data_IF_949337827895
#
_entry.id   IF_949337827895
#
_cell.length_a   1.000
_cell.length_b   1.000
_cell.length_c   1.000
_cell.angle_alpha   90.00
_cell.angle_beta   90.00
_cell.angle_gamma   90.00
#
_symmetry.space_group_name_H-M   'P 1'
#
loop_
_entity.id
_entity.type
_entity.pdbx_description
1 polymer ?
#
# COMPACT_ATOMS: atom_id res chain seq x y z
N UNK A 1 -15.20 -64.74 -18.26
CA UNK A 1 -14.21 -64.50 -17.69
C UNK A 1 -14.75 -63.42 -16.54
N UNK A 2 -15.43 -63.63 -15.76
CA UNK A 2 -15.00 -63.77 -14.58
C UNK A 2 -14.38 -62.40 -13.90
N UNK A 3 -14.96 -61.63 -12.81
CA UNK A 3 -15.75 -61.64 -11.64
C UNK A 3 -15.59 -60.09 -11.03
N UNK A 4 -17.04 -59.63 -10.97
CA UNK A 4 -17.65 -59.66 -9.23
C UNK A 4 -16.54 -59.26 -8.28
N UNK A 5 -16.92 -57.86 -7.71
CA UNK A 5 -17.93 -57.87 -6.29
C UNK A 5 -16.54 -57.21 -5.29
N UNK A 6 -16.69 -56.92 -4.28
CA UNK A 6 -17.49 -56.64 -3.71
C UNK A 6 -17.49 -55.19 -2.38
N UNK A 7 -18.17 -54.56 -2.41
CA UNK A 7 -18.87 -54.48 -0.95
C UNK A 7 -18.00 -54.25 0.48
N UNK A 8 -18.25 -53.46 1.71
CA UNK A 8 -19.17 -52.41 2.17
C UNK A 8 -18.79 -52.42 3.45
N UNK A 9 -19.47 -51.84 4.55
CA UNK A 9 -20.17 -51.28 5.59
C UNK A 9 -18.78 -51.78 6.75
N UNK A 10 -19.29 -50.24 7.85
CA UNK A 10 -19.84 -50.18 9.26
C UNK A 10 -18.96 -49.60 10.37
N UNK A 11 -18.83 -48.95 10.94
CA UNK A 11 -19.59 -48.82 12.41
C UNK A 11 -18.59 -48.51 13.29
N UNK A 12 -19.03 -48.44 14.72
CA UNK A 12 -19.14 -47.21 14.97
C UNK A 12 -18.79 -47.13 17.04
N UNK A 13 -19.12 -45.71 17.18
CA UNK A 13 -18.93 -46.02 19.04
C UNK A 13 -17.75 -46.21 20.18
N UNK A 14 -17.47 -44.85 20.29
CA UNK A 14 -17.86 -44.71 22.39
C UNK A 14 -17.00 -45.51 23.07
N UNK A 15 -16.26 -45.29 24.64
CA UNK A 15 -17.19 -44.07 25.44
C UNK A 15 -16.36 -43.79 26.34
N UNK A 16 -17.05 -42.61 27.16
CA UNK A 16 -16.36 -42.64 28.61
C UNK A 16 -15.15 -41.72 28.88
N UNK A 17 -15.35 -40.41 30.25
CA UNK A 17 -15.98 -40.10 30.70
C UNK A 17 -15.85 -39.92 31.90
N UNK A 18 -15.61 -39.19 33.50
CA UNK A 18 -15.87 -38.36 34.55
C UNK A 18 -15.01 -37.22 34.83
N UNK A 19 -15.38 -35.96 35.41
CA UNK A 19 -15.86 -36.00 35.62
C UNK A 19 -15.30 -35.54 37.57
N UNK A 20 -15.41 -34.18 38.09
CA UNK A 20 -16.68 -33.26 38.41
C UNK A 20 -16.30 -32.27 39.38
N UNK A 21 -16.76 -31.53 39.44
CA UNK A 21 -17.64 -30.59 40.88
C UNK A 21 -16.57 -29.44 41.39
N UNK A 22 -17.19 -28.28 41.25
CA UNK A 22 -18.04 -27.11 41.91
C UNK A 22 -17.35 -26.87 43.50
N UNK A 23 -17.42 -25.29 43.73
CA UNK A 23 -17.85 -24.65 45.17
C UNK A 23 -17.11 -23.44 44.88
N UNK A 24 -18.09 -22.25 45.70
CA UNK A 24 -18.48 -21.04 45.73
C UNK A 24 -18.16 -20.20 45.87
N UNK A 25 -17.98 -18.92 46.62
CA UNK A 25 -18.00 -17.79 47.47
C UNK A 25 -17.13 -17.17 47.67
N UNK A 26 -17.15 -16.02 48.67
CA UNK A 26 -17.83 -15.10 49.13
C UNK A 26 -16.90 -13.78 48.77
N UNK A 27 -17.78 -12.04 48.81
CA UNK A 27 -17.50 -11.39 49.03
C UNK A 27 -16.81 -10.90 50.44
N UNK A 28 -16.14 -9.69 50.75
CA UNK A 28 -15.88 -8.74 51.65
C UNK A 28 -15.45 -7.29 51.38
N UNK A 29 -15.75 -6.24 50.41
CA UNK A 29 -16.23 -5.12 51.32
C UNK A 29 -14.91 -4.63 51.59
N UNK A 30 -15.12 -2.91 52.08
CA UNK A 30 -14.26 -2.06 52.82
C UNK A 30 -12.77 -1.42 52.42
N UNK A 31 -12.66 -0.12 52.56
CA UNK A 31 -13.42 1.40 52.87
C UNK A 31 -12.41 2.10 53.20
N UNK A 32 -12.29 3.53 52.82
CA UNK A 32 -11.56 4.65 53.53
C UNK A 32 -10.03 4.70 52.87
N UNK A 33 -9.80 5.88 53.06
CA UNK A 33 -10.00 7.23 53.05
C UNK A 33 -9.07 8.44 52.29
N UNK A 34 -9.29 9.44 51.99
CA UNK A 34 -9.00 10.60 51.77
C UNK A 34 -8.64 11.02 53.03
N UNK A 35 -7.50 11.73 53.54
CA UNK A 35 -7.57 13.58 53.17
C UNK A 35 -6.60 14.18 52.77
N UNK A 36 -6.79 15.52 52.47
CA UNK A 36 -5.78 16.51 52.37
C UNK A 36 -4.27 16.73 52.16
N UNK A 37 -3.77 17.47 51.53
CA UNK A 37 -4.45 19.18 51.01
C UNK A 37 -3.42 19.94 51.58
N UNK A 38 -3.20 21.44 50.68
CA UNK A 38 -2.43 22.22 50.37
C UNK A 38 -1.02 21.68 49.55
N UNK A 39 -0.30 22.96 49.17
CA UNK A 39 -0.45 24.25 49.11
C UNK A 39 0.07 24.71 47.45
N UNK A 40 -0.24 25.94 47.21
CA UNK A 40 -0.09 26.32 45.81
C UNK A 40 1.38 26.77 46.11
N UNK A 41 2.15 26.97 45.06
CA UNK A 41 3.69 28.20 44.81
C UNK A 41 3.36 28.22 43.38
N UNK A 42 2.65 29.66 43.08
CA UNK A 42 3.44 30.23 42.17
C UNK A 42 4.59 31.08 42.56
N UNK A 43 5.26 31.26 41.26
CA UNK A 43 6.23 32.01 41.26
C UNK A 43 7.33 31.90 40.37
N UNK A 44 7.79 32.67 39.01
CA UNK A 44 7.28 33.55 38.79
C UNK A 44 8.98 33.78 37.42
N UNK A 45 8.48 33.91 36.56
CA UNK A 45 8.99 34.34 34.79
C UNK A 45 10.06 35.54 35.32
N UNK A 46 11.05 35.42 34.77
CA UNK A 46 11.74 37.01 34.27
C UNK A 46 11.84 36.90 32.64
N UNK A 47 11.62 37.32 31.96
CA UNK A 47 11.65 38.95 31.44
C UNK A 47 12.57 38.69 30.46
N UNK A 48 11.81 39.35 28.83
CA UNK A 48 12.92 39.60 28.22
C UNK A 48 14.32 40.56 27.99
N UNK A 49 15.06 39.85 27.29
CA UNK A 49 15.95 40.96 26.52
C UNK A 49 16.13 40.62 25.24
N UNK A 50 15.48 41.54 24.22
CA UNK A 50 16.05 41.90 23.40
C UNK A 50 16.94 41.36 22.13
N UNK A 51 16.48 41.38 21.06
CA UNK A 51 17.27 41.12 19.80
C UNK A 51 18.04 42.33 19.76
N UNK A 52 19.40 41.86 18.79
CA UNK A 52 19.69 42.72 17.61
C UNK A 52 20.01 41.83 16.31
N UNK A 53 19.67 42.51 15.58
CA UNK A 53 19.81 42.31 14.22
C UNK A 53 20.56 43.73 13.35
N UNK A 54 20.72 43.20 12.45
CA UNK A 54 21.45 42.13 11.13
C UNK A 54 23.52 42.68 10.80
N UNK A 55 24.24 42.03 10.83
CA UNK A 55 25.56 42.55 10.16
C UNK A 55 25.67 42.65 8.70
N UNK A 56 25.54 43.08 8.13
CA UNK A 56 25.68 43.68 6.66
C UNK A 56 27.01 43.32 6.20
N UNK A 57 27.20 42.11 5.34
CA UNK A 57 28.36 41.71 4.45
C UNK A 57 28.64 42.22 3.21
N UNK A 58 29.41 43.64 2.42
CA UNK A 58 29.42 44.06 1.51
C UNK A 58 30.63 43.00 0.67
N UNK A 59 29.99 43.02 -0.21
CA UNK A 59 30.54 42.62 -1.93
C UNK A 59 32.23 42.44 -1.93
N UNK A 60 32.52 41.14 -2.13
CA UNK A 60 34.40 41.09 -2.97
C UNK A 60 33.96 40.53 -4.24
N UNK A 61 33.87 41.03 -5.60
CA UNK A 61 33.98 40.90 -6.59
C UNK A 61 35.46 40.15 -6.73
N UNK A 62 35.12 38.97 -7.38
CA UNK A 62 36.34 38.25 -8.38
C UNK A 62 35.86 37.32 -9.47
N UNK A 63 36.63 38.42 -10.70
CA UNK A 63 36.19 37.61 -12.12
C UNK A 63 36.82 36.69 -12.49
N UNK A 64 36.23 35.41 -13.31
CA UNK A 64 36.89 34.88 -14.10
C UNK A 64 37.27 33.59 -13.81
N UNK A 65 37.37 32.21 -14.41
CA UNK A 65 36.40 31.99 -15.94
C UNK A 65 35.85 30.50 -15.38
N UNK A 66 35.11 30.35 -16.54
CA UNK A 66 34.97 28.96 -17.35
C UNK A 66 34.41 27.14 -16.60
N UNK A 67 33.05 27.38 -17.12
CA UNK A 67 33.07 26.04 -16.70
C UNK A 67 31.20 25.68 -16.21
N UNK A 68 30.42 26.86 -16.42
CA UNK A 68 29.14 25.96 -15.76
C UNK A 68 28.04 26.32 -17.28
N UNK A 69 27.76 25.32 -17.36
CA UNK A 69 26.47 24.61 -18.30
C UNK A 69 25.28 26.14 -17.77
N UNK A 70 24.24 26.64 -19.01
CA UNK A 70 23.23 27.79 -18.67
C UNK A 70 22.50 26.87 -17.07
N UNK A 71 21.78 27.75 -16.61
CA UNK A 71 20.43 26.93 -15.57
C UNK A 71 19.66 27.21 -16.36
N UNK A 72 18.77 26.18 -16.15
CA UNK A 72 17.41 25.51 -16.76
C UNK A 72 16.42 26.34 -16.06
N UNK A 73 15.41 26.82 -17.00
CA UNK A 73 14.57 27.72 -16.84
C UNK A 73 13.87 27.52 -15.06
N UNK A 74 12.89 28.13 -14.38
CA UNK A 74 12.67 28.30 -12.99
C UNK A 74 11.58 27.81 -13.02
N UNK A 75 10.48 27.52 -12.14
CA UNK A 75 9.22 26.79 -12.20
C UNK A 75 8.19 27.66 -12.62
N UNK A 76 8.62 28.77 -12.98
CA UNK A 76 7.29 29.81 -13.11
C UNK A 76 7.19 29.93 -14.20
N UNK A 77 7.38 29.17 -15.51
CA UNK A 77 6.84 29.10 -16.68
C UNK A 77 6.16 27.84 -17.12
N UNK A 78 5.33 27.96 -17.09
CA UNK A 78 4.13 26.91 -17.59
C UNK A 78 3.94 27.76 -18.99
N UNK A 79 4.07 27.47 -20.03
CA UNK A 79 3.63 27.75 -21.53
C UNK A 79 2.38 27.81 -20.94
N UNK A 80 1.72 29.18 -21.35
CA UNK A 80 0.54 28.92 -21.44
C UNK A 80 -0.19 27.90 -23.23
N UNK A 81 -1.23 26.99 -23.00
CA UNK A 81 -1.43 26.58 -23.90
C UNK A 81 -1.88 26.87 -25.31
N UNK A 82 -1.21 28.02 -25.83
CA UNK A 82 -0.95 28.61 -27.42
C UNK A 82 0.33 29.04 -27.83
N UNK A 83 1.81 28.88 -26.99
CA UNK A 83 2.67 28.72 -27.48
C UNK A 83 2.80 27.73 -28.41
N UNK A 84 3.10 28.68 -30.12
CA UNK A 84 3.73 27.57 -31.05
C UNK A 84 4.60 26.30 -31.08
N UNK A 85 5.41 26.47 -29.96
CA UNK A 85 6.39 25.62 -30.08
C UNK A 85 5.97 24.79 -28.64
N UNK A 86 5.25 24.47 -27.96
CA UNK A 86 4.34 23.46 -27.63
C UNK A 86 3.45 22.83 -28.09
N UNK A 87 2.90 23.59 -29.07
CA UNK A 87 1.97 22.82 -30.04
C UNK A 87 2.60 21.64 -31.01
N UNK A 88 3.89 22.74 -31.76
CA UNK A 88 5.03 21.85 -32.23
C UNK A 88 5.41 20.48 -31.68
N UNK A 89 6.17 20.83 -30.51
CA UNK A 89 6.68 19.52 -29.92
C UNK A 89 5.64 18.47 -29.41
N UNK A 90 4.62 19.33 -29.04
CA UNK A 90 3.52 18.16 -28.74
C UNK A 90 3.06 17.26 -29.95
N UNK A 91 3.35 18.05 -31.11
CA UNK A 91 3.04 17.35 -32.48
C UNK A 91 3.79 16.43 -32.70
N UNK A 92 5.20 16.70 -32.92
CA UNK A 92 6.28 15.59 -32.95
C UNK A 92 6.08 14.29 -32.18
N UNK A 93 6.33 14.78 -30.54
CA UNK A 93 5.62 14.30 -29.56
C UNK A 93 4.73 12.62 -30.30
N UNK A 94 3.83 12.62 -30.58
CA UNK A 94 2.36 12.00 -30.97
C UNK A 94 3.17 11.52 -32.18
N UNK A 95 3.72 12.08 -33.27
CA UNK A 95 4.18 11.45 -34.54
C UNK A 95 5.57 10.21 -34.11
N UNK A 96 5.90 10.91 -33.25
CA UNK A 96 7.30 9.90 -32.89
C UNK A 96 7.01 8.87 -32.09
N UNK A 97 6.12 9.09 -31.25
CA UNK A 97 6.00 8.11 -30.20
C UNK A 97 5.03 6.88 -30.54
N UNK A 98 3.62 7.00 -31.47
CA UNK A 98 2.60 7.16 -31.99
C UNK A 98 2.74 6.56 -33.21
N UNK A 99 2.48 7.35 -34.54
CA UNK A 99 2.16 7.33 -35.88
C UNK A 99 3.51 6.82 -35.99
N UNK A 100 5.01 7.11 -36.04
CA UNK A 100 6.05 6.43 -36.48
C UNK A 100 6.09 4.64 -36.20
N UNK A 101 5.60 4.70 -35.04
CA UNK A 101 5.95 3.46 -35.04
C UNK A 101 4.67 2.35 -35.62
N UNK A 102 3.30 3.15 -35.78
CA UNK A 102 2.74 2.49 -36.20
C UNK A 102 3.05 2.52 -38.06
N UNK A 103 3.56 3.52 -38.49
CA UNK A 103 3.96 3.76 -39.77
C UNK A 103 5.29 2.77 -40.31
N UNK A 104 5.81 1.82 -38.99
CA UNK A 104 7.10 1.25 -38.95
C UNK A 104 6.60 -0.30 -39.38
N UNK A 105 5.08 -0.18 -38.78
CA UNK A 105 4.89 -1.88 -39.00
C UNK A 105 3.68 -2.07 -40.23
N UNK A 106 3.48 -0.85 -40.91
CA UNK A 106 2.27 -0.93 -42.06
C UNK A 106 2.94 -1.58 -43.29
N UNK A 107 2.45 -2.43 -43.73
CA UNK A 107 2.71 -3.20 -45.22
C UNK A 107 2.97 -2.23 -46.15
N UNK A 108 4.32 -1.83 -46.88
CA UNK A 108 4.85 -0.92 -47.56
C UNK A 108 3.59 -0.87 -49.15
N UNK A 109 3.34 -2.05 -49.25
CA UNK A 109 2.21 -2.29 -50.34
C UNK A 109 0.50 -2.12 -49.97
N UNK A 110 0.41 -1.65 -49.26
CA UNK A 110 -0.18 -1.62 -48.42
C UNK A 110 -1.21 -0.16 -47.78
N UNK A 111 -2.19 0.91 -48.92
CA UNK A 111 -2.61 1.59 -48.36
C UNK A 111 -4.16 1.29 -47.36
N UNK A 112 -4.00 1.68 -46.54
CA UNK A 112 -5.42 2.05 -45.62
C UNK A 112 -5.82 2.78 -45.33
N UNK A 113 -7.09 3.44 -46.19
CA UNK A 113 -7.36 4.96 -45.87
C UNK A 113 -7.99 4.59 -44.39
N UNK A 114 -7.66 5.75 -43.82
CA UNK A 114 -8.28 6.34 -43.06
C UNK A 114 -8.35 5.47 -41.60
N UNK A 115 -6.96 4.93 -41.41
CA UNK A 115 -6.99 4.23 -40.43
C UNK A 115 -6.16 5.11 -39.34
N UNK A 116 -6.51 5.05 -38.23
CA UNK A 116 -5.96 5.97 -37.27
C UNK A 116 -5.38 4.64 -36.01
N UNK A 117 -4.42 5.58 -35.40
CA UNK A 117 -3.71 5.15 -33.90
C UNK A 117 -4.55 4.09 -33.11
N UNK A 118 -5.76 4.84 -32.64
CA UNK A 118 -6.53 4.12 -31.74
C UNK A 118 -7.09 2.81 -32.70
N UNK A 119 -7.64 3.08 -33.77
CA UNK A 119 -8.41 1.55 -33.96
C UNK A 119 -7.19 0.40 -33.92
N UNK A 120 -5.92 0.66 -34.39
CA UNK A 120 -5.19 -0.49 -34.51
C UNK A 120 -4.88 -1.01 -33.06
N UNK A 121 -4.87 -0.05 -32.02
CA UNK A 121 -4.50 -0.26 -30.57
C UNK A 121 -5.63 -0.71 -30.28
N UNK A 122 -7.18 -0.36 -30.31
CA UNK A 122 -8.26 -1.19 -29.94
C UNK A 122 -8.32 -2.64 -30.47
N UNK A 123 -7.82 -3.07 -31.99
CA UNK A 123 -8.06 -4.11 -32.87
C UNK A 123 -6.87 -4.89 -32.04
N UNK A 124 -5.39 -4.70 -31.71
CA UNK A 124 -4.52 -5.14 -31.24
C UNK A 124 -4.85 -5.86 -29.31
N UNK A 125 -5.40 -4.16 -28.78
CA UNK A 125 -5.86 -5.12 -27.62
C UNK A 125 -6.69 -6.33 -27.85
N UNK A 126 -7.77 -6.17 -28.60
CA UNK A 126 -8.68 -7.38 -28.31
C UNK A 126 -8.28 -8.51 -28.95
N UNK A 127 -7.09 -8.78 -29.62
CA UNK A 127 -6.84 -9.68 -30.35
C UNK A 127 -5.65 -10.17 -28.88
N UNK A 128 -4.77 -9.51 -28.56
CA UNK A 128 -4.37 -9.85 -26.91
C UNK A 128 -4.98 -9.98 -26.05
N UNK A 129 -6.21 -9.93 -25.92
CA UNK A 129 -7.24 -9.98 -24.62
C UNK A 129 -6.55 -11.44 -24.14
N UNK A 130 -6.79 -12.66 -25.21
CA UNK A 130 -6.56 -14.27 -24.17
C UNK A 130 -5.35 -14.52 -23.54
N UNK A 131 -4.12 -13.47 -23.70
CA UNK A 131 -2.88 -13.43 -22.86
C UNK A 131 -3.43 -12.54 -21.75
N UNK A 132 -4.43 -11.99 -21.29
CA UNK A 132 -4.40 -11.31 -20.04
C UNK A 132 -4.39 -12.11 -19.04
N UNK A 133 -4.14 -11.55 -17.81
CA UNK A 133 -4.26 -11.89 -16.50
C UNK A 133 -5.62 -11.44 -15.78
N UNK A 134 -7.03 -12.10 -15.19
CA UNK A 134 -7.68 -11.37 -15.09
C UNK A 134 -7.42 -10.96 -13.33
N UNK A 135 -8.15 -9.66 -13.16
CA UNK A 135 -7.85 -9.25 -12.17
C UNK A 135 -9.06 -9.13 -11.19
N UNK A 136 -9.23 -9.43 -10.07
CA UNK A 136 -10.37 -9.40 -8.78
C UNK A 136 -10.80 -7.93 -8.65
N UNK A 137 -12.58 -7.80 -9.48
CA UNK A 137 -12.70 -6.42 -8.49
C UNK A 137 -12.66 -6.36 -7.77
N UNK A 138 -13.30 -4.98 -7.49
CA UNK A 138 -13.55 -4.65 -5.88
C UNK A 138 -15.05 -5.55 -5.32
N UNK A 139 -15.94 -5.58 -5.54
CA UNK A 139 -17.03 -6.84 -5.36
C UNK A 139 -16.54 -8.08 -4.56
N UNK A 140 -15.70 -8.79 -5.77
CA UNK A 140 -15.48 -9.88 -5.92
C UNK A 140 -14.12 -9.79 -4.44
N UNK A 141 -13.14 -8.76 -4.28
CA UNK A 141 -12.34 -8.62 -3.19
C UNK A 141 -13.05 -8.51 -2.09
N UNK A 142 -14.16 -7.77 -1.72
CA UNK A 142 -14.94 -7.67 -0.63
C UNK A 142 -15.72 -9.04 -0.48
N UNK A 143 -16.30 -9.87 -0.89
CA UNK A 143 -16.84 -11.09 -1.16
C UNK A 143 -15.86 -12.02 -0.25
N UNK A 144 -14.77 -12.23 -1.00
CA UNK A 144 -13.82 -13.18 -0.63
C UNK A 144 -13.12 -12.35 0.71
N UNK A 145 -12.84 -11.51 0.83
CA UNK A 145 -12.56 -10.84 2.54
C UNK A 145 -13.91 -11.25 3.40
N UNK A 146 -15.19 -11.26 3.20
CA UNK A 146 -16.40 -11.26 4.42
C UNK A 146 -16.10 -12.98 3.95
N UNK A 147 -16.13 -13.40 3.01
CA UNK A 147 -15.95 -15.37 3.74
C UNK A 147 -14.69 -15.39 4.65
N UNK A 148 -13.79 -14.99 4.55
CA UNK A 148 -12.68 -15.52 5.33
C UNK A 148 -12.72 -14.54 6.46
N UNK A 149 -13.48 -13.44 7.11
CA UNK A 149 -13.65 -13.33 8.04
C UNK A 149 -15.19 -14.33 8.72
N UNK A 150 -15.79 -14.53 7.90
CA UNK A 150 -17.21 -15.32 8.49
C UNK A 150 -16.59 -16.39 8.55
N UNK A 151 -15.63 -17.37 8.15
CA UNK A 151 -14.88 -18.49 8.52
C UNK A 151 -13.80 -18.41 9.13
N UNK A 152 -13.15 -17.18 9.59
CA UNK A 152 -12.38 -17.01 10.27
C UNK A 152 -11.00 -17.78 10.07
N UNK A 153 -10.70 -17.37 8.58
CA UNK A 153 -9.35 -18.09 7.86
C UNK A 153 -8.57 -16.75 7.55
N UNK A 154 -6.82 -17.55 7.67
CA UNK A 154 -6.20 -16.34 7.60
C UNK A 154 -6.19 -15.97 6.47
N UNK A 155 -6.37 -14.04 6.19
CA UNK A 155 -6.16 -13.59 4.77
C UNK A 155 -5.42 -12.49 4.49
N UNK A 156 -4.48 -12.48 3.93
CA UNK A 156 -4.03 -11.28 3.85
C UNK A 156 -4.02 -10.43 2.49
N UNK A 157 -4.53 -9.04 2.30
CA UNK A 157 -5.06 -8.36 1.22
C UNK A 157 -3.87 -7.13 1.32
N UNK A 158 -2.42 -7.19 0.32
CA UNK A 158 -1.22 -6.95 0.48
C UNK A 158 -1.75 -5.70 -1.04
N UNK A 159 -0.78 -4.92 -1.46
CA UNK A 159 -0.76 -3.76 -2.10
C UNK A 159 0.57 -3.51 -3.10
N UNK A 160 0.83 -3.46 -4.11
CA UNK A 160 2.11 -3.10 -4.88
C UNK A 160 2.03 -1.97 -5.30
N UNK A 161 2.93 -0.94 -4.68
CA UNK A 161 2.90 0.52 -5.54
C UNK A 161 4.45 0.26 -5.93
N UNK A 162 5.02 1.89 -6.38
CA UNK A 162 5.71 1.74 -6.81
C UNK A 162 7.13 1.64 -5.64
N UNK A 163 7.11 2.10 -4.39
CA UNK A 163 8.23 1.75 -3.42
C UNK A 163 7.66 0.26 -3.27
N UNK A 164 6.73 -0.47 -3.37
CA UNK A 164 7.38 -2.52 -3.47
C UNK A 164 7.98 -2.77 -4.21
N UNK A 165 7.62 -2.09 -5.16
CA UNK A 165 8.19 -2.95 -5.98
C UNK A 165 9.95 -1.89 -6.54
N UNK A 166 10.54 -0.74 -6.52
CA UNK A 166 11.57 -0.48 -6.12
C UNK A 166 12.30 -1.12 -5.13
N UNK A 167 12.07 -1.15 -3.80
CA UNK A 167 12.33 -2.04 -2.75
C UNK A 167 13.22 -3.44 -3.42
N UNK A 168 11.86 -4.30 -4.18
CA UNK A 168 12.24 -5.53 -4.67
C UNK A 168 13.10 -5.69 -5.59
N UNK A 169 12.89 -4.53 -6.59
CA UNK A 169 14.18 -4.49 -7.41
C UNK A 169 15.98 -3.99 -7.13
N UNK A 170 16.20 -3.74 -5.94
CA UNK A 170 18.01 -3.70 -4.99
C UNK A 170 18.89 -5.01 -5.77
N UNK A 171 19.41 -4.46 -6.67
CA UNK A 171 20.22 -5.27 -7.30
C UNK A 171 20.11 -6.95 -7.43
N UNK A 172 18.50 -6.93 -7.67
CA UNK A 172 17.96 -7.75 -8.42
C UNK A 172 17.77 -7.64 -10.30
N UNK A 173 17.16 -6.23 -10.36
CA UNK A 173 16.61 -5.36 -11.96
C UNK A 173 17.30 -4.32 -11.64
N UNK A 174 17.37 -3.70 -11.09
CA UNK A 174 18.40 -2.37 -10.87
C UNK A 174 19.19 -2.06 -9.66
N UNK A 175 20.96 -1.57 -10.18
CA UNK A 175 21.42 -1.52 -9.13
C UNK A 175 20.73 -0.23 -8.01
N UNK A 176 21.47 -1.00 -6.47
CA UNK A 176 20.76 0.30 -5.39
C UNK A 176 20.80 1.36 -5.73
N UNK A 177 21.58 2.07 -6.01
CA UNK A 177 22.50 3.25 -6.81
C UNK A 177 21.12 3.94 -7.01
N UNK A 178 20.69 3.25 -8.58
CA UNK A 178 19.31 3.52 -9.77
C UNK A 178 18.22 3.25 -8.64
N UNK A 179 18.08 2.73 -7.94
CA UNK A 179 16.57 2.45 -7.13
C UNK A 179 16.32 3.66 -5.61
N UNK A 180 17.96 4.18 -5.31
CA UNK A 180 17.64 5.36 -4.41
C UNK A 180 17.18 6.43 -5.03
N UNK A 181 18.06 6.64 -6.41
CA UNK A 181 17.74 8.16 -7.00
C UNK A 181 16.11 7.78 -7.70
N UNK A 182 15.20 7.06 -8.36
CA UNK A 182 13.89 6.68 -7.94
C UNK A 182 12.94 6.51 -7.21
N UNK A 183 13.68 6.47 -6.09
CA UNK A 183 12.98 6.22 -4.70
C UNK A 183 13.17 7.02 -3.64
N UNK A 184 13.62 8.58 -4.43
CA UNK A 184 13.88 9.11 -2.71
C UNK A 184 12.95 9.26 -1.79
N UNK A 185 11.43 8.70 -2.13
CA UNK A 185 10.84 8.82 -1.03
C UNK A 185 10.52 7.12 -0.41
N UNK A 186 11.60 6.04 -0.40
CA UNK A 186 11.44 4.98 0.09
C UNK A 186 11.72 4.85 1.68
N UNK A 187 13.02 5.79 2.04
CA UNK A 187 13.11 5.86 3.39
C UNK A 187 11.85 6.81 4.25
N UNK A 188 11.09 7.30 3.97
CA UNK A 188 9.88 7.41 4.41
C UNK A 188 9.22 6.54 4.45
N UNK A 189 9.12 6.12 3.57
CA UNK A 189 7.84 4.90 3.32
C UNK A 189 8.57 3.19 4.46
N UNK A 190 9.35 3.78 5.10
CA UNK A 190 9.73 2.76 5.66
C UNK A 190 11.42 1.77 5.47
N UNK A 191 11.81 2.40 4.11
CA UNK A 191 13.26 1.61 3.39
C UNK A 191 14.03 2.40 3.33
N UNK A 192 15.84 2.14 3.78
CA UNK A 192 16.48 2.78 4.07
C UNK A 192 17.61 2.23 2.85
N UNK A 193 17.42 2.68 1.67
CA UNK A 193 18.43 2.38 0.58
C UNK A 193 19.65 2.17 0.82
N UNK A 194 20.87 1.36 0.33
CA UNK A 194 20.56 -0.12 0.50
C UNK A 194 20.16 -0.94 1.27
N UNK A 195 18.83 -1.70 1.25
CA UNK A 195 18.18 -2.20 2.31
C UNK A 195 17.36 -3.81 1.79
N UNK A 196 19.00 -4.89 1.56
CA UNK A 196 18.68 -6.13 1.17
C UNK A 196 17.54 -7.16 1.84
N UNK A 197 17.56 -6.73 3.34
CA UNK A 197 16.62 -7.46 3.93
C UNK A 197 15.24 -7.07 3.79
N UNK A 198 15.01 -5.97 3.52
CA UNK A 198 13.49 -5.31 3.12
C UNK A 198 13.23 -5.77 1.88
N UNK A 199 13.84 -5.88 0.87
CA UNK A 199 13.71 -6.91 -0.58
C UNK A 199 13.39 -8.24 -0.27
N UNK A 200 14.05 -9.16 0.56
CA UNK A 200 13.96 -10.71 0.63
C UNK A 200 12.26 -10.55 1.25
N UNK A 201 12.14 -9.60 2.32
CA UNK A 201 11.17 -9.46 3.56
C UNK A 201 9.57 -9.29 2.42
N UNK A 202 10.09 -8.12 1.19
CA UNK A 202 8.96 -7.96 0.72
C UNK A 202 9.04 -9.05 -0.39
N UNK A 203 9.50 -9.79 -0.86
CA UNK A 203 9.62 -10.36 -1.93
C UNK A 203 9.05 -12.02 -1.41
N UNK A 204 9.17 -12.32 -0.18
CA UNK A 204 8.83 -13.31 0.42
C UNK A 204 7.20 -12.89 1.19
N UNK A 205 6.89 -12.48 1.25
CA UNK A 205 5.58 -12.09 1.87
C UNK A 205 4.67 -11.88 0.55
N UNK A 206 5.22 -11.43 -0.79
CA UNK A 206 4.78 -11.43 -2.19
C UNK A 206 3.92 -12.60 -2.55
N UNK A 207 5.09 -13.67 -2.28
CA UNK A 207 4.90 -14.83 -2.60
C UNK A 207 3.41 -15.31 -1.56
N UNK A 208 3.04 -15.33 -1.31
CA UNK A 208 2.53 -16.45 -0.21
C UNK A 208 0.93 -15.65 0.62
N UNK A 209 1.34 -13.95 0.01
CA UNK A 209 -0.14 -13.13 0.17
C UNK A 209 -1.31 -13.94 -0.46
N UNK A 210 -2.73 -13.62 0.53
CA UNK A 210 -4.04 -14.01 -0.21
C UNK A 210 -4.62 -13.48 -1.41
N UNK A 211 -3.99 -12.19 -1.62
CA UNK A 211 -4.32 -10.89 -2.57
C UNK A 211 -3.78 -10.31 -2.86
N UNK A 212 -2.84 -10.04 -3.83
CA UNK A 212 -2.37 -8.62 -4.63
C UNK A 212 -2.80 -7.90 -5.55
N UNK A 213 -2.70 -6.59 -4.91
CA UNK A 213 -3.03 -5.60 -5.77
C UNK A 213 -1.82 -5.45 -6.38
N UNK A 214 -1.88 -4.95 -8.12
CA UNK A 214 -0.61 -4.96 -8.67
C UNK A 214 -1.35 -3.42 -9.63
N UNK A 215 -0.08 -2.44 -9.92
CA UNK A 215 -0.43 -1.22 -10.69
C UNK A 215 -0.66 -1.54 -11.93
N UNK A 216 -1.84 -0.31 -12.07
CA UNK A 216 -2.23 -0.77 -13.93
C UNK A 216 -1.61 0.38 -14.52
N UNK A 217 -0.79 1.56 -13.82
CA UNK A 217 0.12 2.31 -14.86
C UNK A 217 1.32 1.50 -15.64
N UNK A 218 1.72 2.22 -16.75
CA UNK A 218 2.19 2.07 -18.08
C UNK A 218 3.40 2.50 -17.15
N UNK A 219 4.03 3.29 -16.40
CA UNK A 219 5.26 4.31 -16.42
C UNK A 219 6.36 3.61 -15.97
N UNK A 220 7.75 3.78 -15.96
CA UNK A 220 8.46 2.78 -15.54
C UNK A 220 8.85 1.87 -14.56
N UNK A 221 8.44 2.65 -13.53
CA UNK A 221 8.54 1.90 -12.10
C UNK A 221 7.15 0.97 -11.31
N UNK A 222 6.44 0.34 -12.48
CA UNK A 222 5.07 0.39 -12.34
C UNK A 222 4.96 -0.82 -13.19
N UNK A 223 4.10 -1.44 -14.11
CA UNK A 223 3.89 -2.79 -14.62
C UNK A 223 5.15 -2.95 -15.80
N UNK A 224 6.34 -2.41 -15.61
CA UNK A 224 7.58 -2.55 -16.73
C UNK A 224 8.18 -3.04 -15.40
N UNK A 225 8.75 -2.42 -14.36
CA UNK A 225 9.30 -2.68 -13.04
C UNK A 225 8.57 -4.61 -12.64
N UNK A 226 7.29 -4.41 -12.25
CA UNK A 226 6.74 -5.41 -11.93
C UNK A 226 7.15 -6.75 -12.64
N UNK A 227 6.78 -6.21 -14.25
CA UNK A 227 7.08 -7.60 -14.63
C UNK A 227 8.74 -8.04 -14.88
N UNK A 228 9.53 -7.21 -15.45
CA UNK A 228 10.89 -7.65 -14.93
C UNK A 228 11.07 -7.89 -13.59
N UNK A 229 10.57 -7.61 -12.52
CA UNK A 229 10.42 -8.54 -11.09
C UNK A 229 10.23 -9.81 -11.06
N UNK A 230 8.91 -10.33 -11.63
CA UNK A 230 8.25 -11.37 -11.95
C UNK A 230 9.16 -12.11 -13.15
N UNK A 231 10.00 -11.91 -13.59
CA UNK A 231 10.71 -12.62 -15.08
C UNK A 231 12.05 -12.90 -13.85
N UNK A 232 12.58 -11.95 -13.35
CA UNK A 232 13.54 -11.97 -12.26
C UNK A 232 13.55 -13.18 -11.15
N UNK A 233 12.58 -13.37 -10.54
CA UNK A 233 11.74 -13.95 -9.42
C UNK A 233 11.18 -15.58 -9.95
N UNK A 234 11.62 -15.61 -11.35
CA UNK A 234 10.60 -16.55 -11.80
C UNK A 234 8.83 -16.76 -11.61
N UNK A 235 8.29 -15.65 -11.09
CA UNK A 235 6.63 -16.06 -11.05
C UNK A 235 6.08 -15.84 -12.16
N UNK A 236 5.38 -16.94 -12.29
CA UNK A 236 3.98 -16.91 -13.35
C UNK A 236 2.86 -16.32 -12.94
N UNK A 237 2.09 -15.15 -14.15
CA UNK A 237 1.53 -13.99 -12.93
C UNK A 237 0.09 -14.95 -13.24
N UNK A 238 -0.27 -15.92 -13.94
CA UNK A 238 -1.57 -16.60 -14.27
C UNK A 238 -1.76 -17.76 -12.73
N UNK A 239 -0.78 -17.63 -11.82
CA UNK A 239 -0.88 -18.43 -10.63
C UNK A 239 -1.04 -17.51 -9.33
N UNK A 240 -1.11 -16.27 -9.64
CA UNK A 240 -0.89 -15.44 -8.60
C UNK A 240 -2.98 -14.96 -8.39
N UNK A 241 -3.51 -14.82 -7.06
CA UNK A 241 -4.62 -14.12 -6.82
C UNK A 241 -3.98 -12.55 -7.06
N UNK A 242 -4.54 -12.37 -8.29
CA UNK A 242 -4.08 -10.77 -8.54
C UNK A 242 -5.90 -9.43 -7.99
N UNK A 243 -5.30 -8.64 -7.96
CA UNK A 243 -6.10 -7.32 -8.15
C UNK A 243 -5.30 -6.06 -8.22
N UNK A 244 -5.95 -4.58 -8.60
CA UNK A 244 -5.24 -3.73 -8.98
C UNK A 244 -4.88 -3.36 -7.56
N UNK A 245 -3.56 -2.38 -7.50
CA UNK A 245 -3.04 -1.84 -6.17
C UNK A 245 -3.69 -0.45 -5.40
N UNK A 246 -4.78 -0.28 -6.30
CA UNK A 246 -5.63 0.99 -5.50
C UNK A 246 -6.87 0.92 -4.91
N UNK A 247 -7.27 -1.11 -5.26
CA UNK A 247 -8.17 -1.51 -4.88
C UNK A 247 -8.62 -0.82 -3.36
N UNK A 248 -7.97 -0.75 -2.52
CA UNK A 248 -8.31 0.03 -0.86
C UNK A 248 -8.94 1.40 -1.47
N UNK A 249 -9.04 2.72 -2.10
CA UNK A 249 -10.00 3.50 -2.36
C UNK A 249 -11.13 2.66 -2.59
N UNK A 250 -11.24 1.68 -4.09
CA UNK A 250 -11.98 1.32 -4.63
C UNK A 250 -13.24 0.78 -3.53
N UNK A 251 -12.44 0.18 -2.51
CA UNK A 251 -13.46 -0.66 -1.08
C UNK A 251 -13.94 0.31 -0.29
N UNK A 252 -13.09 1.33 -0.19
CA UNK A 252 -13.88 2.64 0.84
C UNK A 252 -14.91 3.77 -0.36
N UNK A 253 -14.80 3.94 -1.58
CA UNK A 253 -15.39 4.47 -2.38
C UNK A 253 -16.93 3.85 -2.39
N UNK A 254 -16.72 2.47 -2.53
CA UNK A 254 -18.07 1.60 -3.32
C UNK A 254 -18.89 1.02 -1.55
N UNK A 255 -18.24 1.56 -0.80
CA UNK A 255 -18.82 1.25 0.57
C UNK A 255 -18.44 0.09 1.13
N UNK A 256 -17.92 -0.78 0.54
CA UNK A 256 -17.27 -2.17 1.07
C UNK A 256 -16.00 -1.93 2.46
N UNK A 257 -15.50 -1.37 2.62
CA UNK A 257 -15.09 -1.18 3.81
C UNK A 257 -15.35 -0.89 5.02
N UNK A 258 -16.56 0.20 4.69
CA UNK A 258 -17.20 0.42 6.01
C UNK A 258 -17.99 -1.06 6.35
N UNK A 259 -18.69 -1.88 5.37
CA UNK A 259 -19.34 -3.02 5.58
C UNK A 259 -18.64 -4.12 6.14
N UNK A 260 -17.30 -4.41 5.76
CA UNK A 260 -16.06 -5.05 6.62
C UNK A 260 -16.10 -4.84 7.63
N UNK A 261 -16.04 -3.70 8.45
CA UNK A 261 -15.89 -3.11 9.37
C UNK A 261 -16.84 -3.24 10.85
N UNK A 262 -18.12 -3.48 9.90
CA UNK A 262 -19.40 -3.76 10.45
C UNK A 262 -19.40 -4.57 11.12
N UNK A 263 -19.58 -4.54 13.14
CA UNK A 263 -20.22 -5.49 13.94
C UNK A 263 -18.44 -6.06 14.31
N UNK A 264 -17.46 -5.63 13.59
CA UNK A 264 -16.47 -6.58 13.77
C UNK A 264 -15.12 -5.66 14.94
N UNK A 265 -14.31 -6.22 15.58
CA UNK A 265 -13.60 -6.07 16.37
C UNK A 265 -12.19 -5.77 15.55
N UNK A 266 -11.97 -4.75 15.41
CA UNK A 266 -10.88 -3.62 14.43
C UNK A 266 -9.52 -3.43 15.57
N UNK A 267 -8.15 -3.97 14.73
CA UNK A 267 -7.16 -3.34 15.14
C UNK A 267 -6.55 -2.62 14.03
N UNK A 268 -5.72 -1.79 14.31
CA UNK A 268 -5.44 -0.44 13.93
C UNK A 268 -3.97 -0.43 13.90
N UNK A 269 -3.21 -0.35 12.75
CA UNK A 269 -1.63 -0.61 12.62
C UNK A 269 -1.21 0.28 12.08
N UNK A 270 -0.17 1.20 12.23
CA UNK A 270 0.14 2.43 11.30
C UNK A 270 0.42 3.82 11.97
N UNK A 271 1.37 4.43 11.97
CA UNK A 271 1.70 5.64 12.04
C UNK A 271 -0.01 6.62 12.36
N UNK A 272 -0.39 6.36 11.85
CA UNK A 272 -1.93 6.88 11.49
C UNK A 272 -3.06 6.10 12.48
N UNK A 273 -2.94 5.42 12.89
CA UNK A 273 -3.82 4.95 13.35
C UNK A 273 -4.42 5.29 14.35
N UNK A 274 -3.54 5.72 15.45
CA UNK A 274 -4.29 6.63 16.69
C UNK A 274 -5.60 7.57 16.38
N UNK A 275 -5.15 8.78 15.64
CA UNK A 275 -6.38 9.72 14.75
C UNK A 275 -6.95 8.48 13.90
N UNK A 276 -6.83 8.04 13.30
CA UNK A 276 -7.87 7.09 12.84
C UNK A 276 -9.02 6.21 13.88
N UNK A 277 -8.59 5.96 14.78
CA UNK A 277 -9.00 5.15 15.76
C UNK A 277 -10.43 6.05 16.45
N UNK A 278 -9.49 7.32 16.47
CA UNK A 278 -10.54 8.58 16.99
C UNK A 278 -11.90 9.03 16.36
N UNK A 279 -11.78 8.75 14.72
CA UNK A 279 -13.49 8.63 13.99
C UNK A 279 -13.20 7.83 13.77
N UNK A 280 -12.94 6.71 13.87
CA UNK A 280 -13.86 5.06 13.87
C UNK A 280 -14.47 5.09 14.83
N UNK A 281 -14.05 4.75 16.56
CA UNK A 281 -14.84 5.19 17.39
C UNK A 281 -15.95 5.92 17.40
N UNK A 282 -15.66 7.32 17.10
CA UNK A 282 -17.19 8.22 16.51
C UNK A 282 -17.90 7.50 15.86
N UNK A 283 -17.42 6.81 14.87
CA UNK A 283 -18.48 6.16 13.62
C UNK A 283 -19.44 5.10 14.55
N UNK A 284 -18.72 4.80 15.61
CA UNK A 284 -19.22 3.46 16.05
C UNK A 284 -18.36 1.98 15.82
N UNK A 285 -17.81 2.21 15.39
CA UNK A 285 -16.50 0.81 15.09
C UNK A 285 -16.06 0.30 16.77
N UNK A 286 -16.21 -0.86 16.56
CA UNK A 286 -15.15 -0.96 17.63
C UNK A 286 -13.94 -1.20 17.62
N UNK A 287 -13.13 -0.30 17.52
CA UNK A 287 -11.33 -0.34 17.81
C UNK A 287 -10.92 -1.19 18.83
N UNK A 288 -10.35 -2.37 19.36
CA UNK A 288 -9.71 -2.89 20.04
C UNK A 288 -8.17 -2.42 20.63
N UNK A 289 -7.64 -2.20 19.45
CA UNK A 289 -6.42 -1.76 19.64
C UNK A 289 -5.64 -0.95 18.78
N UNK A 290 -4.40 -0.04 18.86
CA UNK A 290 -3.52 0.10 17.96
C UNK A 290 -2.27 0.05 18.09
N UNK A 291 -1.34 -0.61 17.30
CA UNK A 291 0.09 -0.65 17.13
C UNK A 291 0.56 0.59 16.75
N UNK A 292 1.40 1.44 16.97
CA UNK A 292 1.77 2.39 16.44
C UNK A 292 2.56 3.34 17.35
N UNK A 293 4.30 3.83 17.10
CA UNK A 293 4.77 4.04 16.03
C UNK A 293 4.88 2.67 14.82
N UNK A 294 4.98 2.80 13.66
CA UNK A 294 5.81 1.77 12.82
C UNK A 294 6.82 2.54 12.05
N UNK A 295 8.60 2.17 13.06
CA UNK A 295 9.61 2.88 12.24
C UNK A 295 10.03 1.98 10.85
N UNK A 296 9.07 1.78 9.48
CA UNK A 296 9.01 0.88 8.61
C UNK A 296 9.70 -0.47 8.96
N UNK A 297 10.32 -1.16 8.14
CA UNK A 297 10.61 -2.65 7.98
C UNK A 297 11.56 -3.35 8.70
N UNK A 298 11.96 -2.52 9.63
CA UNK A 298 12.52 -2.50 11.07
C UNK A 298 11.72 -3.05 12.14
N UNK A 299 10.85 -2.79 12.09
CA UNK A 299 9.64 -2.89 13.61
C UNK A 299 8.73 -4.08 13.10
N UNK A 300 8.58 -4.61 12.15
CA UNK A 300 7.95 -5.42 11.28
C UNK A 300 7.72 -6.66 12.28
N UNK A 301 9.22 -7.47 12.77
CA UNK A 301 9.00 -8.38 13.76
C UNK A 301 7.95 -7.96 15.49
N UNK A 302 8.19 -6.94 15.87
CA UNK A 302 7.86 -5.73 17.02
C UNK A 302 6.27 -5.89 16.72
N UNK A 303 6.07 -5.38 15.74
CA UNK A 303 4.92 -4.90 15.24
C UNK A 303 3.54 -6.17 15.14
N UNK A 304 4.31 -7.22 14.97
CA UNK A 304 3.64 -8.51 15.12
C UNK A 304 3.49 -8.98 15.56
N UNK A 305 4.01 -8.71 16.53
CA UNK A 305 4.16 -9.62 18.32
C UNK A 305 3.11 -8.54 18.97
N UNK A 306 3.39 -7.40 18.78
CA UNK A 306 2.27 -6.11 19.64
C UNK A 306 1.14 -6.56 19.19
N UNK A 307 1.00 -6.65 17.49
CA UNK A 307 -1.12 -7.18 17.14
C UNK A 307 -1.44 -8.29 17.50
N UNK A 308 -0.53 -9.08 17.50
CA UNK A 308 -1.03 -10.62 17.93
C UNK A 308 -1.43 -10.98 19.45
N UNK A 309 -1.09 -10.24 20.20
CA UNK A 309 -1.60 -9.93 21.49
C UNK A 309 -3.00 -9.35 21.70
N UNK A 310 -3.93 -8.82 20.51
CA UNK A 310 -4.63 -8.22 20.91
C UNK A 310 -5.84 -9.13 20.35
N UNK A 311 -6.90 -9.25 20.96
CA UNK A 311 -8.56 -10.24 20.42
C UNK A 311 -9.26 -9.57 19.26
N UNK A 312 -8.74 -9.29 18.14
CA UNK A 312 -9.35 -8.65 16.64
C UNK A 312 -9.87 -9.30 15.78
N UNK A 313 -10.73 -9.06 14.81
CA UNK A 313 -11.20 -9.97 13.76
C UNK A 313 -10.95 -9.40 12.28
N UNK A 314 -10.42 -8.17 12.45
CA UNK A 314 -10.12 -7.29 11.14
C UNK A 314 -8.71 -6.37 11.64
N UNK A 315 -7.91 -6.80 11.16
CA UNK A 315 -6.34 -5.63 10.89
C UNK A 315 -6.26 -4.52 9.68
N UNK A 316 -6.56 -3.68 9.92
CA UNK A 316 -6.14 -2.21 9.42
C UNK A 316 -4.84 -1.62 9.06
N UNK A 317 -3.90 -1.81 8.13
CA UNK A 317 -2.49 -1.44 8.57
C UNK A 317 -2.41 -0.43 7.10
N UNK A 318 -1.64 0.77 7.82
CA UNK A 318 -0.90 1.75 7.20
C UNK A 318 0.55 1.80 7.48
N UNK A 319 1.25 1.35 6.64
CA UNK A 319 2.32 1.19 7.52
C UNK A 319 3.63 1.09 6.30
N UNK A 320 3.25 2.12 5.57
CA UNK A 320 4.02 2.31 4.31
C UNK A 320 5.20 0.62 3.75
N UNK A 321 5.79 0.68 3.19
CA UNK A 321 6.55 -0.55 2.45
C UNK A 321 6.37 -2.21 3.44
N UNK A 322 6.31 -1.34 4.60
CA UNK A 322 6.56 -2.70 5.90
C UNK A 322 4.98 -3.27 6.01
N UNK A 323 3.67 -2.45 5.72
CA UNK A 323 2.40 -2.87 5.60
C UNK A 323 2.58 -4.36 4.86
N UNK A 324 3.22 -4.61 4.07
CA UNK A 324 3.39 -5.99 3.03
C UNK A 324 3.71 -7.04 4.16
N UNK A 325 4.55 -7.45 4.30
CA UNK A 325 4.51 -8.50 5.23
C UNK A 325 4.11 -7.97 6.36
N UNK A 326 4.03 -6.84 7.15
CA UNK A 326 3.13 -6.91 8.12
C UNK A 326 1.59 -8.09 7.87
N UNK A 327 1.18 -7.33 6.80
CA UNK A 327 -0.12 -7.95 6.53
C UNK A 327 -0.30 -9.76 6.49
N UNK A 328 0.92 -10.14 5.56
CA UNK A 328 0.89 -11.52 5.20
C UNK A 328 1.75 -12.48 7.11
N UNK A 329 2.27 -11.99 7.78
CA UNK A 329 2.84 -12.74 9.21
C UNK A 329 2.06 -12.26 10.45
N UNK A 330 1.12 -11.08 9.88
CA UNK A 330 -0.11 -11.15 10.90
C UNK A 330 -1.18 -12.03 10.43
N UNK A 331 -1.66 -12.43 9.64
CA UNK A 331 -2.92 -13.38 9.31
C UNK A 331 -2.09 -14.90 9.43
N UNK A 332 -1.34 -14.60 8.91
CA UNK A 332 -0.27 -16.89 9.32
C UNK A 332 0.07 -16.64 10.72
N UNK A 333 0.23 -15.69 11.26
CA UNK A 333 0.53 -15.76 12.83
C UNK A 333 -0.95 -16.06 13.70
N UNK A 334 -1.89 -15.42 13.41
CA UNK A 334 -3.19 -15.11 14.12
C UNK A 334 -4.17 -16.17 13.52
N UNK A 335 -3.93 -16.65 12.42
CA UNK A 335 -5.44 -17.12 11.43
C UNK A 335 -6.57 -16.18 10.77
N UNK A 336 -6.49 -14.78 11.83
CA UNK A 336 -7.18 -13.86 11.04
C UNK A 336 -7.29 -12.79 9.71
N UNK A 337 -7.62 -11.80 9.56
CA UNK A 337 -7.37 -10.78 8.51
C UNK A 337 -7.05 -9.80 8.50
N UNK A 338 -5.95 -9.26 8.12
CA UNK A 338 -5.14 -7.82 7.71
C UNK A 338 -5.58 -7.86 6.09
N UNK A 339 -5.46 -6.36 6.15
CA UNK A 339 -6.05 -5.47 4.99
C UNK A 339 -5.02 -4.01 5.07
N UNK A 340 -3.97 -4.40 4.04
CA UNK A 340 -3.37 -2.91 3.67
C UNK A 340 -4.26 -1.75 3.14
N UNK A 341 -4.58 -0.44 3.85
CA UNK A 341 -5.06 0.16 3.73
C UNK A 341 -4.23 1.57 3.06
N UNK A 342 -2.83 1.62 3.17
CA UNK A 342 -2.21 2.52 3.18
C UNK A 342 -2.55 4.01 3.22
N UNK A 343 -2.07 4.79 2.21
CA UNK A 343 -2.73 6.26 2.37
C UNK A 343 -4.27 6.29 2.63
N UNK A 344 -5.25 5.30 2.36
CA UNK A 344 -6.18 5.85 2.58
C UNK A 344 -7.22 5.90 4.21
N UNK A 345 -5.89 5.48 5.13
CA UNK A 345 -5.75 5.61 6.67
C UNK A 345 -5.87 7.21 6.65
N UNK A 346 -5.09 7.78 5.62
CA UNK A 346 -4.98 9.70 6.06
C UNK A 346 -5.88 10.25 5.60
N UNK A 347 -6.88 9.82 4.70
CA UNK A 347 -8.00 10.19 4.10
C UNK A 347 -9.20 10.22 4.94
N UNK A 348 -9.59 9.13 5.55
CA UNK A 348 -10.15 8.66 6.48
C UNK A 348 -9.64 9.23 8.06
N UNK A 349 -8.97 9.35 8.56
CA UNK A 349 -8.79 9.96 10.00
C UNK A 349 -8.94 11.58 9.33
N UNK A 350 -8.66 12.12 8.51
CA UNK A 350 -8.58 13.66 8.31
C UNK A 350 -7.35 14.51 8.56
N UNK A 351 -6.04 13.37 7.99
CA UNK A 351 -4.92 14.13 8.71
C UNK A 351 -4.60 13.83 7.25
N UNK A 352 -4.32 15.71 6.83
CA UNK A 352 -3.63 15.78 5.59
C UNK A 352 -2.33 15.66 5.18
N UNK A 353 -1.40 14.09 4.97
CA UNK A 353 -0.38 14.54 4.48
C UNK A 353 -0.18 15.71 3.79
N UNK A 354 1.25 15.92 3.65
CA UNK A 354 1.97 16.58 2.34
C UNK A 354 1.59 16.83 1.10
N UNK A 355 0.86 15.58 1.11
CA UNK A 355 0.70 14.99 -0.47
C UNK A 355 -0.59 15.40 -1.45
N UNK A 356 -1.54 16.28 -1.01
CA UNK A 356 -2.35 16.96 -1.58
C UNK A 356 -1.76 18.33 -2.46
N UNK A 357 -1.16 17.75 -3.28
CA UNK A 357 -0.51 18.68 -4.65
C UNK A 357 0.03 17.71 -5.88
N UNK A 358 -0.61 16.76 -6.31
CA UNK A 358 -0.71 15.78 -7.43
C UNK A 358 -1.99 15.95 -8.38
N UNK A 359 -2.33 15.84 -9.54
CA UNK A 359 -3.27 16.02 -9.86
C UNK A 359 -4.17 14.64 -10.23
N UNK A 360 -5.69 14.90 -9.76
CA UNK A 360 -6.66 14.16 -9.93
C UNK A 360 -6.41 13.03 -11.23
N UNK A 361 -5.94 11.75 -10.84
CA UNK A 361 -6.20 10.92 -11.91
C UNK A 361 -8.10 11.04 -12.15
N UNK A 362 -7.95 11.31 -13.24
CA UNK A 362 -9.53 11.03 -14.47
C UNK A 362 -9.85 10.04 -13.73
N UNK A 363 -10.62 9.17 -13.66
CA UNK A 363 -11.31 7.87 -13.53
C UNK A 363 -12.11 7.68 -14.22
N UNK A 364 -12.31 8.17 -15.47
CA UNK A 364 -13.24 7.66 -16.36
C UNK A 364 -12.80 8.13 -18.07
N UNK A 365 -12.11 7.25 -18.78
CA UNK A 365 -11.71 6.67 -20.18
C UNK A 365 -11.89 5.33 -19.36
#
# INVERSE_FOLDING_TARGET
MTSQATAAIHRSAALQRAGGSVRSSSARTRSGAAPSGRKRRRKRRPAARLRPAPRKWRRRRSRAAAGAAAPGPSPAERSEPGDERYVEGFRDGVFAGGERLLEDHLPADLLIPNLTLEEVLTAGVQALRPRGVPLLGPEGVYEEIERMLTERQPYALVRLGDGELLTMAQDIVLPADEVRKAGHFLSYAGVDVPDLRARDEVAAAFRIASRIGVPLSRRPHYQPLLFALWNAFGIQAEELPLTFSTINYALYEQGYLNRLMAGRRLLLIGNVAPPLAQVLLAQGVQVVGTVSPVQGINDLHRVVEEAAAYDFDLALVAAGIAAVPICVHLAGRTGKVAIDIGHQANIVAGVRGSFVRREEPDIRS
#
